data_IF_122951952625
#
_entry.id   IF_122951952625
#
_cell.length_a   1.000
_cell.length_b   1.000
_cell.length_c   1.000
_cell.angle_alpha   90.00
_cell.angle_beta   90.00
_cell.angle_gamma   90.00
#
_symmetry.space_group_name_H-M   'P 1'
#
loop_
_entity.id
_entity.type
_entity.pdbx_description
1 polymer ?
#
# COMPACT_ATOMS: atom_id res chain seq x y z
N UNK A 1 14.17 -13.36 -9.46
CA UNK A 1 14.12 -13.41 -8.30
C UNK A 1 14.11 -14.98 -7.81
N UNK A 2 13.66 -15.74 -8.85
CA UNK A 2 13.87 -17.59 -8.17
C UNK A 2 15.40 -17.79 -7.63
N UNK A 3 16.43 -17.45 -8.55
CA UNK A 3 17.77 -17.85 -8.00
C UNK A 3 17.59 -17.24 -6.13
N UNK A 4 16.69 -16.01 -6.00
CA UNK A 4 17.27 -15.23 -4.89
C UNK A 4 16.31 -16.11 -3.87
N UNK A 5 15.00 -16.32 -4.06
CA UNK A 5 13.84 -17.17 -3.43
C UNK A 5 15.15 -18.66 -3.01
N UNK A 6 15.29 -19.10 -3.50
CA UNK A 6 16.27 -20.68 -3.28
C UNK A 6 17.33 -20.91 -2.68
N UNK A 7 17.65 -19.39 -2.25
CA UNK A 7 18.89 -19.35 -1.27
C UNK A 7 18.44 -19.78 0.59
N UNK A 8 18.93 -20.57 1.02
CA UNK A 8 18.20 -21.07 1.85
C UNK A 8 18.59 -20.46 3.64
N UNK A 9 19.54 -19.09 3.27
CA UNK A 9 19.85 -18.24 4.58
C UNK A 9 18.87 -17.22 4.95
N UNK A 10 17.96 -17.09 3.59
CA UNK A 10 17.29 -15.90 3.97
C UNK A 10 15.96 -16.61 4.54
N UNK A 11 15.29 -17.69 5.13
CA UNK A 11 14.57 -17.95 6.33
C UNK A 11 15.31 -17.82 7.66
N UNK A 12 16.37 -17.69 7.45
CA UNK A 12 16.73 -17.13 9.35
C UNK A 12 16.69 -15.78 9.52
N UNK A 13 16.56 -14.99 8.61
CA UNK A 13 16.27 -13.29 8.54
C UNK A 13 15.14 -12.53 9.29
N UNK A 14 14.82 -12.00 10.13
CA UNK A 14 13.67 -11.60 10.72
C UNK A 14 12.55 -11.13 10.16
N UNK A 15 12.71 -11.04 8.47
CA UNK A 15 11.81 -10.71 7.87
C UNK A 15 11.30 -11.27 6.73
N UNK A 16 11.47 -12.28 6.61
CA UNK A 16 11.48 -12.89 5.61
C UNK A 16 10.13 -13.60 4.75
N UNK A 17 8.93 -13.42 5.81
CA UNK A 17 8.03 -13.33 5.67
C UNK A 17 7.16 -12.03 4.35
N UNK A 18 7.66 -10.92 5.06
CA UNK A 18 7.14 -9.70 4.41
C UNK A 18 8.18 -9.09 3.18
N UNK A 19 9.16 -9.73 2.91
CA UNK A 19 10.32 -9.94 2.15
C UNK A 19 9.51 -10.15 0.92
N UNK A 20 9.19 -11.33 1.16
CA UNK A 20 8.82 -12.72 0.17
C UNK A 20 7.40 -12.16 -0.05
N UNK A 21 6.75 -11.67 0.50
CA UNK A 21 5.43 -10.98 -0.04
C UNK A 21 5.85 -9.70 -0.80
N UNK A 22 6.73 -9.07 -0.73
CA UNK A 22 7.20 -7.98 -1.55
C UNK A 22 7.29 -8.34 -2.74
N UNK A 23 8.53 -9.67 -2.59
CA UNK A 23 9.04 -10.14 -3.98
C UNK A 23 7.96 -10.32 -5.33
N UNK A 24 6.63 -11.00 -3.70
CA UNK A 24 5.73 -11.70 -4.81
C UNK A 24 4.80 -10.90 -5.72
N UNK A 25 4.27 -9.58 -5.00
CA UNK A 25 3.74 -8.84 -5.69
C UNK A 25 4.15 -7.74 -6.50
N UNK A 26 5.35 -7.41 -6.95
CA UNK A 26 6.32 -7.42 -7.76
C UNK A 26 6.07 -7.93 -8.93
N UNK A 27 6.47 -8.74 -8.81
CA UNK A 27 6.69 -10.27 -9.25
C UNK A 27 5.07 -10.44 -10.44
N UNK A 28 3.98 -10.20 -9.31
CA UNK A 28 2.56 -10.90 -10.18
C UNK A 28 2.52 -9.64 -10.76
N UNK A 29 2.91 -8.42 -10.29
CA UNK A 29 2.52 -6.79 -11.17
C UNK A 29 3.58 -7.11 -12.46
N UNK A 30 4.40 -7.36 -12.18
CA UNK A 30 5.54 -7.49 -13.95
C UNK A 30 4.52 -8.50 -14.83
N UNK A 31 4.31 -9.54 -13.95
CA UNK A 31 4.01 -10.49 -15.03
C UNK A 31 2.63 -10.63 -15.73
N UNK A 32 1.31 -9.89 -15.12
CA UNK A 32 0.01 -10.01 -15.13
C UNK A 32 -0.52 -8.77 -15.16
N UNK A 33 0.28 -7.66 -14.51
CA UNK A 33 0.01 -6.30 -14.38
C UNK A 33 -1.30 -6.72 -13.49
N UNK A 34 -2.59 -5.12 -13.64
CA UNK A 34 -4.04 -4.93 -13.09
C UNK A 34 -3.51 -4.28 -12.12
N UNK A 35 -4.13 -4.79 -10.91
CA UNK A 35 -4.42 -3.52 -9.32
C UNK A 35 -3.87 -4.86 -8.45
N UNK A 36 -2.74 -4.33 -7.45
CA UNK A 36 -2.72 -5.13 -6.42
C UNK A 36 -3.32 -4.19 -5.46
N UNK A 37 -3.48 -5.11 -3.97
CA UNK A 37 -3.97 -4.11 -2.50
C UNK A 37 -3.20 -5.40 -1.77
N UNK A 38 -2.72 -4.63 -0.73
CA UNK A 38 -2.67 -5.34 0.64
C UNK A 38 -4.22 -5.49 0.90
N UNK A 39 -4.26 -6.93 1.70
CA UNK A 39 -5.65 -7.57 2.50
C UNK A 39 -6.26 -6.51 3.54
N UNK A 40 -5.86 -5.11 3.44
CA UNK A 40 -5.92 -4.63 4.58
C UNK A 40 -6.41 -3.21 4.51
N UNK A 41 -7.40 -3.33 2.64
CA UNK A 41 -7.68 -2.33 2.57
C UNK A 41 -9.50 -2.36 2.40
N UNK A 42 -9.81 -0.99 2.73
CA UNK A 42 -11.24 -0.72 2.00
C UNK A 42 -11.52 -0.06 1.23
N UNK A 43 -11.82 -0.49 -0.42
CA UNK A 43 -12.09 0.41 -1.26
C UNK A 43 -13.39 1.23 -1.33
N UNK A 44 -13.06 2.23 -1.89
CA UNK A 44 -14.21 2.97 -1.86
C UNK A 44 -14.54 4.03 -3.07
N UNK A 45 -14.08 3.76 -3.97
CA UNK A 45 -14.22 4.33 -5.38
C UNK A 45 -13.28 3.27 -6.37
N UNK A 46 -14.02 2.99 -7.64
CA UNK A 46 -13.22 2.10 -8.74
C UNK A 46 -12.01 2.52 -8.95
N UNK A 47 -11.11 1.63 -9.05
CA UNK A 47 -9.61 1.52 -8.90
C UNK A 47 -9.16 1.55 -10.79
N UNK A 48 -10.29 1.22 -11.14
CA UNK A 48 -9.81 0.92 -12.97
C UNK A 48 -9.15 2.02 -13.44
N UNK A 49 -9.33 3.67 -13.32
CA UNK A 49 -8.46 4.44 -13.57
C UNK A 49 -7.64 4.69 -13.07
N UNK A 50 -6.73 4.32 -12.50
CA UNK A 50 -5.72 4.57 -11.87
C UNK A 50 -4.66 3.17 -12.76
N UNK A 51 -3.54 3.42 -13.54
CA UNK A 51 -2.80 2.51 -14.24
C UNK A 51 -1.28 3.37 -14.45
N UNK A 52 -0.53 1.95 -14.31
CA UNK A 52 0.92 2.74 -13.78
C UNK A 52 1.00 3.98 -12.76
N UNK A 53 0.83 3.38 -12.02
CA UNK A 53 0.27 4.20 -10.62
C UNK A 53 1.10 3.40 -9.22
N UNK A 54 1.25 3.96 -8.54
CA UNK A 54 1.64 3.28 -6.74
C UNK A 54 1.15 4.98 -5.93
N UNK A 55 1.03 4.37 -4.60
CA UNK A 55 1.35 5.60 -3.98
C UNK A 55 2.27 5.96 -2.98
N UNK A 56 1.86 7.61 -2.72
CA UNK A 56 3.07 8.32 -1.19
C UNK A 56 2.40 7.35 -0.16
N UNK A 57 3.23 7.07 0.84
CA UNK A 57 2.64 7.01 2.02
C UNK A 57 3.08 8.00 2.82
N UNK A 58 3.94 8.70 2.94
CA UNK A 58 4.35 9.60 3.33
C UNK A 58 5.44 10.16 2.80
N UNK A 59 5.80 11.80 3.35
CA UNK A 59 6.78 12.06 2.56
C UNK A 59 7.94 11.88 2.02
N UNK A 60 8.03 11.60 1.05
CA UNK A 60 9.29 11.40 0.16
C UNK A 60 8.89 9.70 0.16
N UNK A 61 8.03 9.00 0.72
CA UNK A 61 8.24 7.49 0.30
C UNK A 61 6.93 6.72 -0.47
N UNK A 62 7.11 5.79 -0.92
CA UNK A 62 6.53 5.08 -1.51
C UNK A 62 5.88 3.86 -1.06
N UNK A 63 4.84 3.15 -1.06
CA UNK A 63 4.65 2.38 -0.75
C UNK A 63 4.10 0.93 -1.82
N UNK A 64 4.38 -0.27 -1.84
CA UNK A 64 3.99 -1.61 -2.73
C UNK A 64 2.32 -1.93 -2.15
N UNK A 65 1.54 -1.49 -0.90
CA UNK A 65 0.51 -1.91 -0.75
C UNK A 65 -0.62 -1.62 -1.80
N UNK A 66 -0.46 -0.38 -2.65
CA UNK A 66 -1.06 -0.98 -3.26
C UNK A 66 -0.32 -0.36 -5.11
N UNK A 67 -0.42 -0.95 -5.92
CA UNK A 67 0.09 -1.20 -7.38
C UNK A 67 -0.81 -1.49 -8.16
N UNK A 68 -0.53 -0.58 -9.43
CA UNK A 68 -1.42 -0.73 -10.86
C UNK A 68 -0.73 -0.66 -11.57
N UNK A 69 -0.60 -1.34 -12.64
CA UNK A 69 0.50 -1.53 -13.93
C UNK A 69 0.26 -2.58 -14.72
N UNK A 70 0.31 -1.79 -16.32
CA UNK A 70 0.35 -2.80 -16.94
C UNK A 70 1.21 -4.00 -17.12
N UNK A 71 0.59 -5.17 -17.74
CA UNK A 71 1.93 -6.23 -17.24
C UNK A 71 3.27 -5.96 -18.17
N UNK A 72 4.29 -6.55 -17.94
CA UNK A 72 5.96 -6.13 -18.94
C UNK A 72 6.39 -4.58 -18.30
N UNK A 73 5.63 -3.88 -17.48
CA UNK A 73 5.73 -2.47 -17.20
C UNK A 73 7.42 -2.66 -16.63
N UNK A 74 7.82 -1.85 -17.41
CA UNK A 74 9.92 -1.74 -17.38
C UNK A 74 10.45 -1.45 -15.99
N UNK A 75 9.31 -0.24 -15.75
CA UNK A 75 9.59 0.25 -13.90
C UNK A 75 9.49 -0.93 -12.99
N UNK A 76 8.71 -1.73 -13.08
CA UNK A 76 8.33 -3.15 -12.57
C UNK A 76 9.61 -4.31 -12.49
N UNK A 77 10.13 -4.21 -13.97
CA UNK A 77 11.14 -4.97 -13.96
C UNK A 77 12.66 -4.75 -13.61
N UNK A 78 12.82 -3.13 -13.28
CA UNK A 78 13.85 -2.53 -12.20
C UNK A 78 13.84 -2.35 -11.18
N UNK A 79 12.37 -2.26 -10.95
CA UNK A 79 12.14 -2.99 -9.23
C UNK A 79 12.14 -4.58 -8.79
N UNK A 80 11.61 -5.58 -9.53
CA UNK A 80 12.47 -6.78 -9.91
C UNK A 80 13.91 -7.38 -9.84
N UNK A 81 14.50 -6.20 -10.75
CA UNK A 81 16.17 -6.04 -10.44
C UNK A 81 16.98 -5.68 -9.26
N UNK A 82 16.25 -4.30 -8.70
CA UNK A 82 17.00 -3.58 -7.72
C UNK A 82 17.19 -4.66 -6.38
N UNK A 83 15.38 -5.54 -6.47
CA UNK A 83 15.29 -6.43 -5.47
C UNK A 83 16.46 -7.16 -5.28
N UNK A 84 17.04 -7.82 -6.19
CA UNK A 84 18.04 -8.45 -6.24
C UNK A 84 19.70 -7.82 -5.96
N UNK A 85 20.15 -6.98 -6.66
CA UNK A 85 20.74 -5.85 -6.58
C UNK A 85 21.19 -5.31 -5.55
N UNK A 86 20.14 -5.06 -4.64
CA UNK A 86 20.49 -4.27 -3.51
C UNK A 86 19.42 -4.84 -2.09
N UNK A 87 19.81 -6.04 -2.21
CA UNK A 87 19.11 -6.71 -1.75
C UNK A 87 19.03 -6.94 0.28
N UNK A 88 18.45 -6.59 0.71
CA UNK A 88 18.82 -6.46 2.36
C UNK A 88 17.35 -6.97 3.42
N UNK A 89 17.49 -8.21 3.56
CA UNK A 89 16.17 -8.67 4.35
C UNK A 89 16.58 -8.96 6.22
N UNK A 90 17.64 -8.25 6.33
CA UNK A 90 17.60 -8.12 7.60
C UNK A 90 16.84 -6.37 8.11
N UNK A 91 16.16 -5.45 7.26
CA UNK A 91 15.61 -4.22 7.30
C UNK A 91 14.64 -4.61 6.32
N UNK A 92 13.25 -4.15 7.36
CA UNK A 92 12.02 -4.28 7.25
C UNK A 92 11.49 -3.55 6.01
N UNK A 93 11.68 -2.59 5.27
CA UNK A 93 10.86 -1.94 4.64
C UNK A 93 12.01 -1.61 3.45
N UNK A 94 13.23 -2.41 3.15
CA UNK A 94 14.33 -2.40 2.20
C UNK A 94 13.28 -2.43 0.84
N UNK A 95 12.95 -4.34 0.94
CA UNK A 95 12.34 -4.29 0.16
C UNK A 95 11.55 -4.32 -0.51
N UNK A 96 10.61 -3.17 0.21
CA UNK A 96 9.46 -2.92 -0.07
C UNK A 96 9.25 -1.72 -0.67
N UNK A 97 8.51 0.25 1.00
CA UNK A 97 8.72 0.83 0.44
C UNK A 97 9.87 1.55 -0.03
N UNK A 98 11.45 1.37 0.49
CA UNK A 98 12.41 1.78 0.21
C UNK A 98 12.82 1.78 -1.01
N UNK A 99 12.85 0.08 -2.05
CA UNK A 99 12.67 0.06 -2.97
C UNK A 99 12.12 0.43 -4.24
N UNK A 100 10.97 1.04 -3.82
CA UNK A 100 10.19 1.48 -4.93
C UNK A 100 10.25 2.95 -4.99
N UNK A 101 10.82 3.36 -3.90
CA UNK A 101 11.24 4.87 -3.70
C UNK A 101 12.32 4.58 -4.38
N UNK A 102 13.77 4.01 -3.91
CA UNK A 102 14.56 4.21 -4.52
C UNK A 102 14.98 4.29 -6.24
N UNK A 103 14.10 2.99 -6.99
CA UNK A 103 13.74 2.80 -8.04
C UNK A 103 13.38 3.96 -8.64
N UNK A 104 11.69 4.44 -8.14
CA UNK A 104 11.52 5.79 -8.96
C UNK A 104 12.13 6.94 -8.65
N UNK A 105 12.98 6.79 -7.79
CA UNK A 105 14.08 8.31 -7.86
C UNK A 105 14.93 7.94 -8.67
N UNK A 106 15.63 7.04 -9.12
CA UNK A 106 16.53 6.67 -10.21
C UNK A 106 15.35 6.75 -11.65
N UNK A 107 14.73 6.29 -11.43
CA UNK A 107 13.58 6.17 -12.71
C UNK A 107 13.27 7.59 -13.61
N UNK A 108 13.38 8.77 -12.29
CA UNK A 108 12.60 10.22 -12.76
C UNK A 108 13.79 11.11 -12.54
N UNK A 109 15.45 10.30 -12.43
CA UNK A 109 16.41 11.12 -11.98
C UNK A 109 16.00 12.62 -10.82
N UNK A 110 15.49 12.53 -10.06
CA UNK A 110 14.89 13.21 -8.81
C UNK A 110 15.97 12.88 -7.34
N UNK A 111 15.73 13.77 -6.73
CA UNK A 111 16.12 13.44 -5.35
C UNK A 111 15.24 13.51 -4.48
N UNK A 112 13.86 14.07 -4.78
CA UNK A 112 12.43 14.00 -4.31
C UNK A 112 11.25 13.70 -4.88
N UNK A 113 10.60 13.06 -4.23
CA UNK A 113 9.00 12.83 -4.81
C UNK A 113 8.06 13.85 -4.19
N UNK A 114 7.50 14.00 -5.03
CA UNK A 114 6.15 15.22 -5.07
C UNK A 114 4.83 14.60 -5.01
N UNK A 115 4.03 15.16 -4.22
CA UNK A 115 2.64 14.71 -4.42
C UNK A 115 1.90 14.62 -5.68
N UNK A 116 1.42 13.76 -6.13
CA UNK A 116 0.71 13.52 -7.35
C UNK A 116 1.62 13.58 -8.63
N UNK A 117 2.69 13.44 -8.44
CA UNK A 117 3.74 13.10 -9.47
C UNK A 117 3.94 11.77 -10.53
N UNK A 118 4.20 12.57 -11.65
CA UNK A 118 4.41 11.81 -13.02
C UNK A 118 5.68 12.15 -13.42
N UNK A 119 6.12 10.98 -13.88
CA UNK A 119 7.52 11.00 -14.86
C UNK A 119 7.26 9.38 -15.32
N UNK A 120 8.24 10.06 -16.41
CA UNK A 120 7.68 8.97 -17.45
C UNK A 120 6.93 7.40 -18.08
N UNK A 121 5.64 8.09 -17.54
CA UNK A 121 4.34 7.17 -17.87
C UNK A 121 4.12 6.38 -16.40
N UNK A 122 4.71 6.46 -15.31
CA UNK A 122 4.96 6.09 -14.29
C UNK A 122 3.96 7.35 -12.99
N UNK A 123 2.59 7.38 -12.48
CA UNK A 123 2.38 7.90 -11.13
C UNK A 123 2.49 7.81 -9.88
N UNK A 124 3.29 8.82 -8.82
CA UNK A 124 3.32 8.63 -7.89
C UNK A 124 1.90 9.53 -7.05
N UNK A 125 0.79 8.47 -7.06
CA UNK A 125 -0.07 9.08 -6.38
C UNK A 125 -0.43 9.94 -5.04
N UNK A 126 -0.56 11.18 -4.63
CA UNK A 126 -0.91 11.53 -3.27
C UNK A 126 -1.03 10.66 -1.97
N UNK A 127 -0.61 10.93 -0.87
CA UNK A 127 -0.95 10.34 0.10
C UNK A 127 -2.78 10.29 0.33
N UNK A 128 -3.67 11.04 0.09
CA UNK A 128 -5.06 11.19 0.09
C UNK A 128 -5.38 10.37 -0.94
N UNK A 129 -5.03 9.59 -1.98
CA UNK A 129 -6.09 8.81 -2.91
C UNK A 129 -5.98 7.24 -2.33
N UNK A 130 -4.77 7.06 -1.30
CA UNK A 130 -4.47 5.09 -0.73
C UNK A 130 -4.27 5.10 0.18
N UNK A 131 -3.49 6.20 1.03
CA UNK A 131 -3.59 6.22 2.93
C UNK A 131 -3.52 7.69 3.16
N UNK A 132 -5.14 7.83 3.32
CA UNK A 132 -5.68 9.58 3.66
C UNK A 132 -5.23 8.96 5.34
N UNK A 133 -5.01 8.20 6.10
CA UNK A 133 -4.29 8.11 7.44
C UNK A 133 -2.76 7.86 7.29
N UNK A 134 -2.20 8.63 7.75
CA UNK A 134 -0.90 8.48 7.93
C UNK A 134 -0.28 7.00 9.06
N UNK A 135 0.28 6.15 8.50
CA UNK A 135 0.82 4.62 9.15
C UNK A 135 1.03 5.44 10.50
N UNK A 136 1.98 6.21 11.04
CA UNK A 136 1.70 7.17 12.10
C UNK A 136 0.54 7.64 13.05
N UNK A 137 -0.73 7.68 12.12
CA UNK A 137 -1.99 7.94 12.93
C UNK A 137 -2.68 6.89 13.00
N UNK A 138 -2.36 5.55 12.58
CA UNK A 138 -3.34 4.71 13.00
C UNK A 138 -4.46 4.73 13.54
N UNK A 139 -3.88 5.23 14.84
CA UNK A 139 -4.88 5.41 15.91
C UNK A 139 -6.62 6.37 15.62
N UNK A 140 -5.97 6.74 14.63
CA UNK A 140 -7.23 7.87 14.28
C UNK A 140 -8.65 6.94 13.97
N UNK A 141 -7.96 5.75 12.98
CA UNK A 141 -9.01 4.47 12.81
C UNK A 141 -10.44 3.80 13.46
N UNK A 142 -9.92 4.71 14.98
CA UNK A 142 -10.49 4.02 15.81
C UNK A 142 -11.04 5.48 16.46
N UNK A 143 -11.05 6.21 16.38
CA UNK A 143 -11.45 7.29 16.95
C UNK A 143 -12.63 8.01 16.20
N UNK A 144 -13.87 8.56 16.92
CA UNK A 144 -15.26 9.08 16.00
C UNK A 144 -14.73 10.40 15.44
N UNK A 145 -15.32 10.35 14.22
CA UNK A 145 -15.12 11.21 13.22
C UNK A 145 -16.12 11.77 12.73
N UNK A 146 -16.84 13.12 12.78
CA UNK A 146 -17.89 13.82 12.31
C UNK A 146 -18.30 13.59 10.94
N UNK A 147 -19.47 13.75 10.57
CA UNK A 147 -19.73 12.95 9.02
C UNK A 147 -19.54 14.52 8.05
N UNK A 148 -19.02 15.63 8.61
CA UNK A 148 -18.49 16.66 7.31
C UNK A 148 -16.77 16.36 7.59
N UNK A 149 -16.45 16.19 8.91
CA UNK A 149 -14.89 15.22 8.34
C UNK A 149 -14.46 14.11 7.68
N UNK A 150 -15.24 13.17 7.75
CA UNK A 150 -15.46 11.89 7.02
C UNK A 150 -15.84 12.51 5.52
N UNK A 151 -16.21 13.18 5.10
CA UNK A 151 -16.92 13.68 3.58
C UNK A 151 -15.41 14.99 3.36
N UNK A 152 -15.04 15.48 4.07
CA UNK A 152 -13.93 16.08 3.14
C UNK A 152 -12.41 14.96 3.66
N UNK A 153 -12.57 14.47 4.58
CA UNK A 153 -11.58 13.20 3.93
C UNK A 153 -11.50 12.32 2.69
N UNK A 154 -12.68 11.61 2.32
CA UNK A 154 -12.80 10.68 1.42
C UNK A 154 -13.16 11.11 -0.29
N UNK A 155 -13.30 12.71 0.05
CA UNK A 155 -13.14 13.32 -1.22
C UNK A 155 -12.37 13.16 -2.36
N UNK A 156 -11.23 12.68 -2.30
CA UNK A 156 -10.33 12.83 -3.28
C UNK A 156 -9.61 11.06 -2.98
N UNK A 157 -10.47 10.38 -1.77
CA UNK A 157 -9.96 9.13 -1.50
C UNK A 157 -10.39 8.14 -2.56
N UNK A 158 -9.43 7.05 -3.33
CA UNK A 158 -10.06 5.55 -3.73
C UNK A 158 -10.08 4.46 -2.95
N UNK A 159 -9.29 4.33 -1.86
CA UNK A 159 -9.33 3.44 -0.66
C UNK A 159 -8.82 3.63 0.41
N UNK A 160 -8.50 2.96 1.79
CA UNK A 160 -8.01 3.18 2.79
C UNK A 160 -7.17 2.04 3.50
N UNK A 161 -6.00 2.20 3.46
CA UNK A 161 -5.26 1.48 4.18
C UNK A 161 -5.30 1.59 5.84
N UNK A 162 -5.83 0.47 6.09
CA UNK A 162 -5.96 0.16 7.75
C UNK A 162 -5.09 -0.08 8.73
N UNK A 163 -3.63 -0.29 7.93
CA UNK A 163 -2.70 -0.68 8.73
C UNK A 163 -2.69 -1.73 9.61
N UNK A 164 -2.88 -3.06 9.34
CA UNK A 164 -3.36 -4.05 10.15
C UNK A 164 -2.28 -4.60 11.10
N UNK A 165 -0.71 -4.71 10.50
CA UNK A 165 0.33 -4.49 11.40
C UNK A 165 0.16 -3.86 12.78
N UNK A 166 -0.26 -2.28 12.50
CA UNK A 166 -0.30 -1.59 13.86
C UNK A 166 -1.80 -2.25 14.26
N UNK A 167 -2.35 -2.18 13.66
CA UNK A 167 -3.86 -1.94 14.43
C UNK A 167 -4.64 -3.35 14.63
N UNK A 168 -4.13 -4.18 14.52
CA UNK A 168 -4.85 -5.86 14.42
C UNK A 168 -5.11 -5.93 16.09
N UNK A 169 -4.59 -5.68 16.58
CA UNK A 169 -4.88 -6.09 18.60
C UNK A 169 -5.91 -4.96 19.30
N UNK A 170 -6.20 -3.84 17.96
CA UNK A 170 -7.45 -2.46 18.50
C UNK A 170 -8.56 -3.17 18.79
N UNK A 171 -9.46 -3.36 19.73
CA UNK A 171 -11.01 -3.71 19.31
C UNK A 171 -11.64 -2.38 18.92
N UNK A 172 -12.67 -2.79 17.75
CA UNK A 172 -13.80 -1.64 17.22
C UNK A 172 -14.45 -1.83 17.51
N UNK A 173 -15.48 -1.37 18.38
CA UNK A 173 -16.63 -1.02 18.16
C UNK A 173 -17.38 -0.90 16.79
N UNK A 174 -18.20 -1.88 16.58
CA UNK A 174 -18.40 -2.27 15.00
C UNK A 174 -19.88 -0.54 15.01
N UNK A 175 -20.44 -0.76 15.62
CA UNK A 175 -21.46 0.31 15.73
C UNK A 175 -21.45 1.94 16.63
N UNK A 176 -19.96 1.98 16.72
CA UNK A 176 -19.41 3.50 17.02
C UNK A 176 -19.58 4.56 16.40
N UNK A 177 -19.05 5.80 16.45
CA UNK A 177 -18.80 7.03 15.52
C UNK A 177 -17.32 6.43 15.30
N UNK A 178 -16.65 5.34 15.26
CA UNK A 178 -15.16 5.38 15.09
C UNK A 178 -14.87 5.53 13.41
N UNK A 179 -14.10 5.99 13.07
CA UNK A 179 -13.70 6.12 11.55
C UNK A 179 -13.72 4.48 11.09
N UNK A 180 -13.32 3.64 11.11
CA UNK A 180 -13.23 2.57 10.49
C UNK A 180 -14.68 1.77 10.90
N UNK A 181 -15.22 2.22 11.54
CA UNK A 181 -16.69 1.38 11.90
C UNK A 181 -17.68 2.11 10.77
N UNK A 182 -17.84 3.63 10.47
CA UNK A 182 -18.24 4.54 9.89
C UNK A 182 -17.52 3.52 7.98
N UNK A 183 -16.31 3.30 8.09
CA UNK A 183 -16.09 2.72 6.32
C UNK A 183 -16.61 1.31 6.11
N UNK A 184 -16.70 0.74 7.59
CA UNK A 184 -17.40 -0.77 7.19
C UNK A 184 -18.51 -0.75 6.86
N UNK A 185 -19.36 0.44 7.69
CA UNK A 185 -20.74 0.36 7.47
C UNK A 185 -21.41 0.96 5.98
N UNK A 186 -20.56 1.92 5.04
CA UNK A 186 -20.59 2.14 4.18
C UNK A 186 -20.30 1.59 3.05
N UNK A 187 -19.27 0.87 3.17
CA UNK A 187 -17.88 0.24 2.15
C UNK A 187 -18.40 -1.63 2.16
N UNK A 188 -18.46 -1.62 3.30
CA UNK A 188 -18.43 -3.12 3.46
C UNK A 188 -19.71 -3.74 4.41
N UNK A 189 -21.03 -3.61 3.82
CA UNK A 189 -22.01 -3.54 4.19
C UNK A 189 -22.17 -5.00 4.76
N UNK A 190 -21.73 -6.06 3.91
CA UNK A 190 -22.05 -8.07 4.24
C UNK A 190 -20.95 -8.21 5.53
N UNK A 191 -19.80 -7.14 5.60
CA UNK A 191 -18.87 -7.60 6.62
C UNK A 191 -19.41 -6.80 8.01
N UNK A 192 -19.56 -5.97 8.07
CA UNK A 192 -20.22 -4.58 8.91
C UNK A 192 -21.58 -5.71 9.37
N UNK A 193 -22.49 -6.13 9.09
CA UNK A 193 -23.93 -7.18 9.34
C UNK A 193 -23.39 -8.32 10.20
N UNK A 194 -22.23 -8.93 9.88
CA UNK A 194 -21.73 -10.17 10.35
C UNK A 194 -20.89 -9.50 11.58
N UNK A 195 -20.43 -8.44 11.59
CA UNK A 195 -19.50 -7.78 12.82
C UNK A 195 -20.36 -7.77 14.14
N UNK A 196 -21.86 -7.12 13.86
CA UNK A 196 -22.93 -6.59 14.38
C UNK A 196 -23.43 -7.92 15.01
N UNK A 197 -23.51 -9.01 14.90
CA UNK A 197 -23.96 -10.17 15.65
C UNK A 197 -22.87 -10.61 16.65
N UNK A 198 -21.30 -10.63 16.38
CA UNK A 198 -20.41 -11.05 17.12
C UNK A 198 -20.60 -10.27 18.28
#
# INVERSE_FOLDING_TARGET
>A
LAKWYLQSDHQKEPYFLPVLSDACRITIMWKFGGIYLDTDFIVLKNLKNLTNALGIQSQDVLNGAFLSFKPKHEFMELCMQDFVDNYNGWIWAHQGPELLTRVFKKWCSISNIQNNMSCKGVRALSPEAVYPIHWEDWKKLFEAISSSELHKLLKNTYAVHVWNKLSHGTRLEITSQALLAQLYSQFCPATYAKMKKD
#
